data_IF_384560226545
#
_entry.id   IF_384560226545
#
_cell.length_a   1.000
_cell.length_b   1.000
_cell.length_c   1.000
_cell.angle_alpha   90.00
_cell.angle_beta   90.00
_cell.angle_gamma   90.00
#
_symmetry.space_group_name_H-M   'P 1'
#
loop_
_entity.id
_entity.type
_entity.pdbx_description
1 polymer ?
#
# COMPACT_ATOMS: atom_id res chain seq x y z
N UNK A 1 3.39 29.77 -4.59
CA UNK A 1 4.89 28.59 -5.03
C UNK A 1 4.64 27.93 -4.15
N UNK A 2 4.95 28.44 -2.54
CA UNK A 2 5.31 27.83 -1.34
C UNK A 2 4.78 26.56 -0.92
N UNK A 3 3.36 26.51 -1.21
CA UNK A 3 2.38 25.56 -0.93
C UNK A 3 2.50 24.34 -1.89
N UNK A 4 3.05 24.51 -3.36
CA UNK A 4 2.77 23.98 -4.43
C UNK A 4 4.26 22.92 -4.23
N UNK A 5 5.30 23.45 -3.99
CA UNK A 5 6.66 23.13 -3.92
C UNK A 5 6.74 22.13 -2.64
N UNK A 6 5.81 22.47 -1.60
CA UNK A 6 5.93 21.04 -0.26
C UNK A 6 5.15 20.35 -0.66
N UNK A 7 4.22 20.47 -1.11
CA UNK A 7 2.90 19.22 -1.48
C UNK A 7 3.65 18.05 -2.39
N UNK A 8 5.00 18.79 -3.48
CA UNK A 8 5.21 18.51 -4.15
C UNK A 8 6.95 17.35 -3.22
N UNK A 9 7.43 18.19 -2.37
CA UNK A 9 8.55 17.51 -1.79
C UNK A 9 7.88 16.09 -0.97
N UNK A 10 6.76 16.55 -0.30
CA UNK A 10 6.05 15.49 0.27
C UNK A 10 5.71 14.24 0.01
N UNK A 11 4.75 14.50 -1.62
CA UNK A 11 4.62 13.76 -2.30
C UNK A 11 5.82 12.76 -3.14
N UNK A 12 6.77 13.13 -3.14
CA UNK A 12 8.45 12.46 -3.74
C UNK A 12 8.85 12.02 -2.39
N UNK A 13 9.00 12.39 -1.22
CA UNK A 13 9.29 11.69 -0.08
C UNK A 13 8.34 10.75 0.49
N UNK A 14 7.46 10.77 0.24
CA UNK A 14 5.96 9.31 0.53
C UNK A 14 6.20 8.45 -0.54
N UNK A 15 6.71 8.68 -1.68
CA UNK A 15 7.41 7.34 -2.96
C UNK A 15 8.18 6.87 -2.67
N UNK A 16 9.34 7.90 -1.97
CA UNK A 16 10.57 7.13 -1.72
C UNK A 16 10.23 6.03 -0.83
N UNK A 17 9.90 6.78 0.58
CA UNK A 17 8.98 5.51 1.34
C UNK A 17 8.59 4.26 1.23
N UNK A 18 7.88 4.45 -0.24
CA UNK A 18 7.29 3.22 -0.55
C UNK A 18 7.93 2.34 -1.49
N UNK A 19 8.66 3.18 -2.02
CA UNK A 19 9.76 2.33 -2.79
C UNK A 19 10.42 1.57 -1.83
N UNK A 20 11.50 2.18 -1.18
CA UNK A 20 11.90 1.43 0.59
C UNK A 20 11.40 0.65 0.45
N UNK A 21 10.22 0.74 1.01
CA UNK A 21 9.11 -0.14 1.67
C UNK A 21 8.99 -1.72 0.67
N UNK A 22 9.00 -1.29 -0.89
CA UNK A 22 8.58 -2.54 -1.46
C UNK A 22 10.02 -3.23 -1.77
N UNK A 23 10.90 -2.68 -1.70
CA UNK A 23 12.34 -3.53 -1.66
C UNK A 23 12.23 -4.12 -0.65
N UNK A 24 11.96 -3.69 1.15
CA UNK A 24 11.81 -4.74 1.86
C UNK A 24 11.16 -5.94 1.63
N UNK A 25 9.92 -5.40 1.07
CA UNK A 25 8.88 -6.97 0.89
C UNK A 25 9.32 -7.80 -0.15
N UNK A 26 10.17 -7.44 -1.27
CA UNK A 26 10.45 -8.51 -1.92
C UNK A 26 11.79 -8.81 -1.79
N UNK A 27 12.73 -8.33 -0.58
CA UNK A 27 13.56 -9.03 0.22
C UNK A 27 12.81 -10.16 0.97
N UNK A 28 12.36 -10.19 1.85
CA UNK A 28 11.07 -10.77 2.82
C UNK A 28 10.55 -11.95 1.89
N UNK A 29 9.86 -11.44 0.97
CA UNK A 29 9.30 -12.93 -0.05
C UNK A 29 10.68 -13.59 -0.70
N UNK A 30 11.94 -13.29 -1.36
CA UNK A 30 12.64 -13.94 -1.38
C UNK A 30 13.60 -14.60 -0.93
N UNK A 31 13.98 -14.38 0.40
CA UNK A 31 13.82 -15.14 1.79
C UNK A 31 13.34 -15.96 2.32
N UNK A 32 12.10 -15.71 2.79
CA UNK A 32 11.25 -16.21 2.81
C UNK A 32 10.20 -17.02 2.57
N UNK A 33 10.04 -16.44 1.48
CA UNK A 33 8.41 -16.94 0.50
C UNK A 33 8.77 -17.76 -0.77
N UNK A 34 9.94 -17.73 -1.00
CA UNK A 34 10.50 -17.86 -2.29
C UNK A 34 10.44 -19.91 -2.70
N UNK A 35 10.57 -20.59 -1.41
CA UNK A 35 10.73 -21.80 -1.10
C UNK A 35 8.92 -22.57 -1.44
N UNK A 36 7.74 -21.38 -1.19
CA UNK A 36 6.70 -21.88 -0.89
C UNK A 36 5.86 -22.19 -2.88
N UNK A 37 6.47 -21.81 -3.34
CA UNK A 37 6.15 -21.96 -4.88
C UNK A 37 6.17 -20.54 -5.37
N UNK A 38 6.19 -19.18 -4.68
CA UNK A 38 6.04 -17.84 -5.60
C UNK A 38 7.13 -17.63 -5.69
N UNK A 39 6.94 -17.08 -7.00
CA UNK A 39 8.14 -16.59 -7.63
C UNK A 39 8.33 -15.43 -7.47
N UNK A 40 9.05 -15.18 -7.04
CA UNK A 40 10.24 -13.37 -6.47
C UNK A 40 10.19 -12.66 -7.71
N UNK A 41 10.65 -12.95 -8.70
CA UNK A 41 10.20 -12.23 -9.68
C UNK A 41 9.39 -11.57 -10.26
N UNK A 42 8.28 -12.61 -10.72
CA UNK A 42 6.22 -11.97 -10.68
C UNK A 42 5.98 -11.09 -9.50
N UNK A 43 6.74 -11.61 -8.41
CA UNK A 43 5.72 -10.89 -6.97
C UNK A 43 7.12 -9.29 -7.06
N UNK A 44 8.48 -9.48 -7.49
CA UNK A 44 8.64 -7.64 -7.54
C UNK A 44 8.19 -7.49 -8.48
N UNK A 45 7.88 -7.49 -10.11
CA UNK A 45 6.98 -6.70 -10.64
C UNK A 45 5.97 -6.27 -10.49
N UNK A 46 4.68 -6.99 -9.45
CA UNK A 46 3.74 -6.52 -8.85
C UNK A 46 3.98 -5.70 -7.92
N UNK A 47 5.25 -5.77 -7.08
CA UNK A 47 5.19 -5.25 -5.88
C UNK A 47 5.74 -3.87 -6.68
N UNK A 48 6.41 -3.47 -7.39
CA UNK A 48 6.91 -2.13 -7.92
C UNK A 48 5.67 -1.47 -8.44
N UNK A 49 5.14 -2.34 -9.46
CA UNK A 49 4.19 -1.82 -10.19
C UNK A 49 2.71 -1.49 -9.80
N UNK A 50 2.36 -1.56 -8.13
CA UNK A 50 1.89 -1.88 -7.54
C UNK A 50 2.18 -0.37 -6.46
N UNK A 51 3.36 -0.62 -6.08
CA UNK A 51 3.93 1.10 -5.03
C UNK A 51 4.09 1.82 -5.52
N UNK A 52 3.92 1.84 -6.94
CA UNK A 52 3.95 3.41 -8.29
C UNK A 52 3.22 3.80 -8.45
N UNK A 53 1.85 3.14 -8.58
CA UNK A 53 0.50 3.08 -8.67
C UNK A 53 -0.50 3.81 -7.39
N UNK A 54 0.09 3.06 -6.21
CA UNK A 54 -0.28 3.19 -4.51
C UNK A 54 0.38 4.70 -4.14
N UNK A 55 1.74 4.72 -4.28
CA UNK A 55 2.33 5.98 -4.10
C UNK A 55 1.80 7.26 -4.76
N UNK A 56 1.63 7.54 -5.77
CA UNK A 56 0.72 8.29 -6.88
C UNK A 56 -0.37 9.17 -6.42
N UNK A 57 -1.62 7.39 -6.63
CA UNK A 57 -2.76 7.53 -5.74
C UNK A 57 -2.77 7.69 -4.75
N UNK A 58 -2.25 7.99 -3.59
CA UNK A 58 -2.12 8.02 -1.94
C UNK A 58 -2.20 9.39 -2.05
N UNK A 59 -0.98 9.62 -2.48
CA UNK A 59 -0.91 11.16 -2.86
C UNK A 59 -1.73 12.01 -3.28
N UNK A 60 -2.66 11.98 -4.70
CA UNK A 60 -3.43 12.23 -5.29
C UNK A 60 -4.93 12.33 -3.81
N UNK A 61 -4.95 11.66 -3.45
CA UNK A 61 -6.52 11.27 -2.52
C UNK A 61 -5.88 12.25 -1.11
N UNK A 62 -4.87 12.74 -0.85
CA UNK A 62 -4.56 13.07 -0.14
C UNK A 62 -4.32 14.67 -0.29
N UNK A 63 -3.88 15.45 -1.62
CA UNK A 63 -3.93 16.51 -2.10
C UNK A 63 -5.64 16.64 -2.69
N UNK A 64 -6.69 16.01 -2.89
CA UNK A 64 -7.77 16.34 -2.91
C UNK A 64 -8.41 16.28 -1.92
N UNK A 65 -8.08 15.58 -0.80
CA UNK A 65 -9.13 15.42 1.08
C UNK A 65 -9.01 17.40 0.90
N UNK A 66 -7.72 17.82 1.05
CA UNK A 66 -7.28 19.19 1.46
C UNK A 66 -8.04 20.66 0.71
N UNK A 67 -8.42 19.85 -0.57
CA UNK A 67 -9.44 20.35 -1.57
C UNK A 67 -10.57 20.48 -1.26
N UNK A 68 -11.11 19.62 -0.50
CA UNK A 68 -12.28 19.43 -0.34
C UNK A 68 -13.13 18.62 -1.48
N UNK A 69 -12.90 17.91 -2.17
CA UNK A 69 -13.19 16.88 -3.46
C UNK A 69 -13.42 15.98 -3.23
N UNK A 70 -14.63 15.65 -2.84
CA UNK A 70 -14.97 14.11 -1.87
C UNK A 70 -15.13 13.12 -2.94
N UNK A 71 -15.51 13.17 -3.97
CA UNK A 71 -15.74 11.94 -4.71
C UNK A 71 -14.43 11.85 -5.58
N UNK A 72 -13.41 12.40 -6.07
CA UNK A 72 -11.95 12.29 -5.92
C UNK A 72 -11.27 11.40 -4.59
N UNK A 73 -11.42 12.19 -3.69
CA UNK A 73 -11.16 11.54 -3.01
C UNK A 73 -11.20 9.94 -2.77
N UNK A 74 -12.55 9.34 -2.92
CA UNK A 74 -12.95 8.05 -3.06
C UNK A 74 -12.39 7.45 -4.20
N UNK A 75 -12.29 8.52 -5.14
CA UNK A 75 -11.78 7.91 -6.29
C UNK A 75 -10.40 7.21 -6.32
N UNK A 76 -9.51 8.00 -5.97
CA UNK A 76 -8.17 7.75 -5.96
C UNK A 76 -7.64 6.86 -4.69
N UNK A 77 -8.71 7.60 -3.70
CA UNK A 77 -8.53 6.53 -2.36
C UNK A 77 -8.62 4.68 -2.80
N UNK A 78 -9.59 5.02 -3.37
CA UNK A 78 -10.07 3.04 -3.80
C UNK A 78 -8.78 2.85 -4.92
N UNK A 79 -8.08 3.62 -5.63
CA UNK A 79 -7.34 3.02 -6.43
C UNK A 79 -5.80 2.76 -5.86
N UNK A 80 -5.89 3.34 -4.69
CA UNK A 80 -4.28 3.31 -3.63
C UNK A 80 -4.33 1.88 -3.02
N UNK A 81 -6.10 1.55 -2.47
CA UNK A 81 -6.31 0.51 -1.62
C UNK A 81 -6.21 -0.44 -2.56
N UNK A 82 -6.58 -0.92 -3.99
CA UNK A 82 -6.44 -1.84 -4.69
C UNK A 82 -5.23 -2.01 -5.14
N UNK A 83 -4.10 -0.65 -4.84
CA UNK A 83 -2.66 -0.95 -5.56
C UNK A 83 -1.93 -1.57 -4.50
N UNK A 84 -2.75 -1.34 -3.33
CA UNK A 84 -1.90 -1.68 -1.63
C UNK A 84 -2.18 -2.98 -1.83
N UNK A 85 -3.37 -3.97 -1.84
CA UNK A 85 -3.55 -4.91 -2.07
C UNK A 85 -2.99 -6.07 -2.59
N UNK A 86 -2.75 -5.59 -3.76
CA UNK A 86 -2.93 -6.72 -4.99
C UNK A 86 -1.18 -7.40 -4.93
N UNK A 87 -0.25 -7.32 -4.23
CA UNK A 87 0.70 -8.08 -4.04
C UNK A 87 0.62 -9.14 -3.33
N UNK A 88 -0.33 -8.76 -1.97
CA UNK A 88 -0.73 -9.62 -1.01
C UNK A 88 -1.48 -10.80 -1.61
N UNK A 89 -2.45 -10.08 -2.37
CA UNK A 89 -3.55 -10.93 -3.12
C UNK A 89 -2.73 -12.31 -4.14
N UNK A 90 -1.06 -11.70 -4.71
CA UNK A 90 -0.50 -12.18 -5.57
C UNK A 90 -0.05 -13.92 -4.40
N UNK A 91 0.59 -13.14 -3.07
CA UNK A 91 1.09 -14.06 -2.38
C UNK A 91 0.19 -15.05 -1.89
N UNK A 92 -1.31 -14.55 -1.26
CA UNK A 92 -2.00 -15.64 -0.90
C UNK A 92 -2.33 -16.79 -1.69
N UNK A 93 -2.76 -16.01 -3.62
CA UNK A 93 -3.47 -16.81 -4.30
C UNK A 93 -2.08 -17.95 -5.00
N UNK A 94 -0.96 -17.89 -4.66
CA UNK A 94 -0.33 -18.30 -5.81
C UNK A 94 0.90 -19.24 -4.42
N UNK A 95 0.98 -19.08 -2.84
CA UNK A 95 1.51 -19.87 -2.64
C UNK A 95 1.08 -20.93 -1.81
N UNK A 96 1.15 -22.35 -2.77
CA UNK A 96 0.60 -23.56 -2.76
C UNK A 96 0.84 -24.19 -1.31
N UNK A 97 2.38 -24.41 -0.88
CA UNK A 97 2.76 -25.22 0.61
C UNK A 97 3.00 -23.91 1.65
N UNK A 98 2.56 -21.91 1.57
CA UNK A 98 2.98 -22.26 2.48
C UNK A 98 2.19 -22.38 3.90
N UNK A 99 3.04 -22.40 5.08
CA UNK A 99 2.53 -22.59 6.48
C UNK A 99 1.49 -21.97 6.99
N UNK A 100 0.62 -22.11 7.20
CA UNK A 100 -0.41 -21.30 7.75
C UNK A 100 -0.27 -19.92 8.72
N UNK A 101 1.05 -20.34 9.36
CA UNK A 101 1.37 -19.20 10.17
C UNK A 101 1.68 -17.62 9.36
N UNK A 102 2.24 -17.96 7.89
CA UNK A 102 2.19 -17.08 6.63
C UNK A 102 0.73 -16.26 6.25
N UNK A 103 -0.05 -16.76 6.08
CA UNK A 103 -1.01 -16.54 6.09
C UNK A 103 -2.12 -15.55 7.00
N UNK A 104 -1.91 -16.03 8.63
CA UNK A 104 -2.25 -15.14 9.95
C UNK A 104 -1.74 -14.11 10.14
N UNK A 105 -0.44 -14.04 9.45
CA UNK A 105 0.77 -13.03 9.40
C UNK A 105 0.28 -11.86 8.39
N UNK A 106 0.28 -12.18 7.01
CA UNK A 106 -0.14 -11.54 6.31
C UNK A 106 -1.92 -11.04 6.31
N UNK A 107 -2.74 -11.47 6.71
CA UNK A 107 -4.24 -11.35 7.22
C UNK A 107 -3.80 -10.54 8.49
N UNK A 108 -3.61 -10.95 9.12
CA UNK A 108 -3.58 -9.75 10.62
C UNK A 108 -2.50 -8.69 10.01
N UNK A 109 -1.50 -8.68 9.93
CA UNK A 109 -0.89 -6.69 9.50
C UNK A 109 -2.29 -6.40 8.55
N UNK A 110 -2.85 -6.85 7.67
CA UNK A 110 -3.72 -6.35 6.29
C UNK A 110 -4.85 -5.53 7.24
N UNK A 111 -5.70 -5.86 8.34
CA UNK A 111 -6.76 -6.40 9.47
C UNK A 111 -6.03 -5.07 10.32
N UNK A 112 -5.32 -5.42 10.78
CA UNK A 112 -4.49 -4.09 12.00
C UNK A 112 -4.44 -3.16 10.93
N UNK A 113 -2.94 -2.93 9.89
CA UNK A 113 -3.07 -1.96 9.41
C UNK A 113 -4.72 -0.84 8.67
N UNK A 114 -5.44 -1.62 8.33
CA UNK A 114 -6.75 -1.37 7.69
C UNK A 114 -7.28 -0.80 8.80
N UNK A 115 -7.46 -0.87 10.41
CA UNK A 115 -8.57 -0.68 11.42
C UNK A 115 -7.87 -0.01 11.95
N UNK A 116 -6.62 0.45 11.98
CA UNK A 116 -5.83 1.48 12.23
C UNK A 116 -6.51 3.09 11.39
N UNK A 117 -6.22 2.37 9.86
CA UNK A 117 -6.40 3.39 9.33
C UNK A 117 -8.03 3.77 9.30
N UNK A 118 -9.04 2.73 9.54
CA UNK A 118 -10.31 3.88 9.68
C UNK A 118 -10.68 4.14 10.86
N UNK A 119 -10.22 3.76 11.95
CA UNK A 119 -9.99 4.38 13.20
C UNK A 119 -9.71 5.99 13.45
N UNK A 120 -8.59 6.08 12.79
CA UNK A 120 -7.84 7.77 12.23
C UNK A 120 -8.81 8.37 11.65
N UNK A 121 -9.25 8.04 10.88
CA UNK A 121 -10.11 8.66 9.69
C UNK A 121 -11.60 9.19 10.69
N UNK A 122 -12.15 8.19 11.22
CA UNK A 122 -13.12 7.93 11.86
C UNK A 122 -12.99 8.92 13.49
N UNK A 123 -11.98 9.14 13.54
CA UNK A 123 -11.76 10.51 15.02
C UNK A 123 -11.42 11.59 13.70
N UNK A 124 -10.98 11.45 12.92
CA UNK A 124 -10.54 12.91 12.23
C UNK A 124 -12.08 13.48 11.90
N UNK A 125 -13.15 12.03 11.53
CA UNK A 125 -14.39 12.69 10.82
C UNK A 125 -15.15 13.48 11.87
N UNK A 126 -15.41 12.79 13.35
CA UNK A 126 -15.81 13.47 14.44
C UNK A 126 -15.28 14.81 15.11
N UNK A 127 -14.00 15.32 14.82
CA UNK A 127 -13.49 16.48 15.39
C UNK A 127 -13.32 17.71 14.47
N UNK A 128 -13.88 17.71 13.12
CA UNK A 128 -14.51 18.54 12.07
C UNK A 128 -15.97 19.27 12.29
#
# INVERSE_FOLDING_TARGET
MRLLSRQLTLSVAWMVVVLLWSVARIFAVSVWLSEYGISTKIFAAVEISSSLIYGASSAKAVSKHFRKQKLSVLFWGFIAFVSYITPDAYVLINGRTLPTIYYVVIVFLAVSFGAYAVVVIAKTARST
#
